data_IF_365124609241
#
_entry.id   IF_365124609241
#
_cell.length_a   1.000
_cell.length_b   1.000
_cell.length_c   1.000
_cell.angle_alpha   90.00
_cell.angle_beta   90.00
_cell.angle_gamma   90.00
#
_symmetry.space_group_name_H-M   'P 1'
#
loop_
_entity.id
_entity.type
_entity.pdbx_description
1 polymer ?
#
# COMPACT_ATOMS: atom_id res chain seq x y z
N UNK A 1 -2.22 -15.67 -1.24
CA UNK A 1 -1.99 -15.99 -0.52
C UNK A 1 -1.54 -15.39 0.64
N UNK A 2 -0.51 -14.38 0.41
CA UNK A 2 -0.15 -13.08 1.60
C UNK A 2 -0.92 -12.20 1.25
N UNK A 3 -1.46 -11.64 -0.09
CA UNK A 3 -2.95 -10.31 -0.46
C UNK A 3 -3.73 -10.76 0.82
N UNK A 4 -4.34 -11.64 1.02
CA UNK A 4 -5.61 -12.87 1.82
C UNK A 4 -5.27 -12.38 3.51
N UNK A 5 -4.14 -12.82 3.83
CA UNK A 5 -3.58 -12.69 4.96
C UNK A 5 -3.34 -11.49 5.50
N UNK A 6 -2.87 -10.57 4.96
CA UNK A 6 -2.69 -8.77 4.76
C UNK A 6 -3.99 -8.59 4.76
N UNK A 7 -4.77 -8.89 4.14
CA UNK A 7 -6.30 -8.46 4.13
C UNK A 7 -7.13 -8.75 5.46
N UNK A 8 -6.88 -9.65 5.85
CA UNK A 8 -7.50 -10.70 7.13
C UNK A 8 -7.16 -9.96 8.59
N UNK A 9 -5.79 -9.77 8.31
CA UNK A 9 -4.90 -8.44 9.59
C UNK A 9 -5.53 -7.07 9.28
N UNK A 10 -5.86 -6.74 8.43
CA UNK A 10 -6.37 -5.25 8.06
C UNK A 10 -7.62 -4.87 8.85
N UNK A 11 -8.54 -5.60 8.36
CA UNK A 11 -9.97 -6.04 8.73
C UNK A 11 -9.91 -6.63 10.40
N UNK A 12 -9.23 -7.33 10.75
CA UNK A 12 -9.09 -7.20 12.40
C UNK A 12 -8.43 -6.23 13.27
N UNK A 13 -7.29 -5.35 12.15
CA UNK A 13 -7.11 -3.92 13.24
C UNK A 13 -8.15 -3.24 12.75
N UNK A 14 -8.72 -3.05 11.36
CA UNK A 14 -9.94 -1.99 11.31
C UNK A 14 -11.49 -2.52 12.45
N UNK A 15 -11.72 -3.48 12.99
CA UNK A 15 -12.30 -3.75 13.60
C UNK A 15 -11.89 -3.57 15.31
N UNK A 16 -10.52 -3.47 15.42
CA UNK A 16 -10.13 -3.17 16.83
C UNK A 16 -10.30 -1.62 16.91
N UNK A 17 -10.14 -0.73 15.54
CA UNK A 17 -10.16 0.66 16.11
C UNK A 17 -11.32 1.26 16.06
N UNK A 18 -12.89 0.43 15.24
CA UNK A 18 -14.25 0.78 15.62
C UNK A 18 -14.56 0.08 16.98
N UNK A 19 -14.01 -0.69 17.25
CA UNK A 19 -14.43 -1.02 18.82
C UNK A 19 -13.83 -0.02 19.96
N UNK A 20 -12.69 0.23 19.43
CA UNK A 20 -12.18 1.45 20.61
C UNK A 20 -12.30 2.93 19.68
N UNK A 21 -13.31 3.06 18.91
CA UNK A 21 -13.12 4.57 18.33
C UNK A 21 -12.97 5.98 19.36
N UNK A 22 -13.92 5.37 20.42
CA UNK A 22 -14.41 6.88 21.64
C UNK A 22 -13.10 6.72 22.38
N UNK A 23 -12.49 5.54 23.09
CA UNK A 23 -11.83 5.56 24.11
C UNK A 23 -9.97 5.93 23.18
N UNK A 24 -10.14 5.33 22.04
CA UNK A 24 -8.87 5.85 21.29
C UNK A 24 -8.42 7.02 21.48
N UNK A 25 -9.11 7.97 20.94
CA UNK A 25 -9.19 9.24 21.08
C UNK A 25 -8.25 10.18 22.21
N UNK A 26 -8.76 9.08 23.61
CA UNK A 26 -8.34 9.40 24.90
C UNK A 26 -7.78 9.67 25.35
N UNK A 27 -6.36 8.68 24.60
CA UNK A 27 -5.28 8.49 24.79
C UNK A 27 -4.34 9.26 24.29
N UNK A 28 -4.60 10.46 22.63
CA UNK A 28 -3.92 11.75 22.25
C UNK A 28 -4.20 12.51 22.52
N UNK A 29 -5.34 12.82 23.24
CA UNK A 29 -6.06 14.27 23.43
C UNK A 29 -7.19 14.32 24.45
N UNK A 30 -7.15 14.80 25.28
CA UNK A 30 -7.94 15.25 26.55
C UNK A 30 -9.06 16.51 26.33
N UNK A 31 -8.95 16.94 24.97
CA UNK A 31 -9.90 17.56 24.32
C UNK A 31 -11.16 16.86 24.05
N UNK A 32 -12.47 17.83 24.36
CA UNK A 32 -13.55 17.07 24.04
C UNK A 32 -14.04 16.63 22.32
N UNK A 33 -13.83 18.44 22.10
CA UNK A 33 -14.15 18.69 20.34
C UNK A 33 -13.42 17.53 19.65
N UNK A 34 -11.96 17.86 19.84
CA UNK A 34 -10.87 16.60 19.49
C UNK A 34 -11.50 15.21 19.12
N UNK A 35 -11.88 14.87 20.48
CA UNK A 35 -12.59 13.19 20.69
C UNK A 35 -13.46 12.76 19.78
N UNK A 36 -14.57 14.21 19.95
CA UNK A 36 -15.60 13.85 18.94
C UNK A 36 -15.75 14.11 17.41
N UNK A 37 -14.25 14.72 17.22
CA UNK A 37 -13.84 15.01 15.60
C UNK A 37 -13.42 13.22 15.18
N UNK A 38 -12.13 12.80 16.06
CA UNK A 38 -11.72 11.84 15.60
C UNK A 38 -12.78 10.77 15.72
N UNK A 39 -14.01 10.42 16.96
CA UNK A 39 -15.42 9.94 16.89
C UNK A 39 -15.63 9.42 15.22
N UNK A 40 -16.08 10.70 14.81
CA UNK A 40 -16.74 11.13 13.56
C UNK A 40 -15.95 10.67 11.94
N UNK A 41 -14.72 10.48 12.49
CA UNK A 41 -13.38 10.03 11.36
C UNK A 41 -13.11 8.49 11.19
N UNK A 42 -13.52 8.22 12.66
CA UNK A 42 -13.32 6.81 13.02
C UNK A 42 -13.00 5.61 12.01
N UNK A 43 -14.30 5.69 10.79
CA UNK A 43 -14.74 4.80 9.94
C UNK A 43 -13.85 4.63 8.74
N UNK A 44 -13.16 5.97 8.51
CA UNK A 44 -12.54 6.42 7.35
C UNK A 44 -11.19 5.81 8.18
N UNK A 45 -10.71 5.85 9.37
CA UNK A 45 -9.57 5.49 9.97
C UNK A 45 -9.24 3.83 9.75
N UNK A 46 -10.35 3.04 9.88
CA UNK A 46 -10.74 2.16 9.77
C UNK A 46 -10.38 1.21 8.50
N UNK A 47 -11.02 1.71 7.48
CA UNK A 47 -10.71 1.89 5.99
C UNK A 47 -9.32 2.68 5.46
N UNK A 48 -8.22 2.82 6.41
CA UNK A 48 -7.04 3.61 5.96
C UNK A 48 -6.40 2.52 6.39
N UNK A 49 -6.75 1.40 7.57
CA UNK A 49 -5.86 0.12 7.71
C UNK A 49 -5.67 -0.56 7.26
N UNK A 50 -7.36 -1.09 6.01
CA UNK A 50 -7.39 -1.97 5.77
C UNK A 50 -6.43 -1.76 4.33
N UNK A 51 -6.64 -0.41 3.64
CA UNK A 51 -6.06 -0.06 2.50
C UNK A 51 -4.42 0.06 2.79
N UNK A 52 -4.20 0.46 3.96
CA UNK A 52 -2.34 0.23 4.32
C UNK A 52 -1.69 -0.82 4.73
N UNK A 53 -2.73 -2.26 4.51
CA UNK A 53 -2.31 -3.43 4.96
C UNK A 53 -1.45 -3.64 3.37
N UNK A 54 -2.28 -3.65 2.59
CA UNK A 54 -2.07 -4.12 1.39
C UNK A 54 -1.29 -3.35 0.22
N UNK A 55 -1.14 -2.16 0.22
CA UNK A 55 -0.61 -1.36 -0.12
C UNK A 55 1.27 -1.55 -0.01
N UNK A 56 1.49 -1.75 1.01
CA UNK A 56 2.98 -1.89 1.13
C UNK A 56 3.66 -3.34 0.51
N UNK A 57 2.30 -4.22 0.54
CA UNK A 57 2.48 -5.98 0.29
C UNK A 57 3.15 -5.65 -1.34
N UNK A 58 1.96 -5.02 -2.14
CA UNK A 58 2.03 -5.05 -3.69
C UNK A 58 2.71 -4.35 -3.82
N UNK A 59 3.35 -2.77 -3.06
CA UNK A 59 4.60 -2.32 -3.54
C UNK A 59 5.80 -2.94 -3.30
N UNK A 60 5.75 -3.65 -2.30
CA UNK A 60 7.18 -4.43 -2.12
C UNK A 60 7.19 -5.72 -2.65
N UNK A 61 6.21 -6.27 -3.28
CA UNK A 61 6.56 -7.34 -4.51
C UNK A 61 7.08 -6.68 -5.54
N UNK A 62 6.27 -5.19 -6.04
CA UNK A 62 6.94 -4.44 -7.36
C UNK A 62 8.27 -3.70 -7.40
N UNK A 63 8.60 -3.52 -6.16
CA UNK A 63 10.22 -2.95 -6.04
C UNK A 63 11.07 -4.68 -5.82
N UNK A 64 10.64 -5.54 -5.17
CA UNK A 64 11.72 -6.49 -5.04
C UNK A 64 11.85 -6.96 -6.80
N UNK A 65 11.02 -7.11 -7.61
CA UNK A 65 10.60 -7.33 -9.13
C UNK A 65 12.01 -6.06 -9.75
N UNK A 66 12.42 -5.54 -8.96
CA UNK A 66 13.15 -4.05 -9.36
C UNK A 66 11.78 -2.94 -10.38
N UNK A 67 11.44 -3.09 -10.00
CA UNK A 67 10.45 -1.95 -11.19
C UNK A 67 9.72 -1.18 -9.93
N UNK A 68 10.41 -0.75 -8.87
CA UNK A 68 10.98 0.44 -7.70
C UNK A 68 10.48 1.95 -8.75
N UNK A 69 10.95 2.06 -9.82
CA UNK A 69 10.96 3.56 -10.70
C UNK A 69 9.56 3.45 -11.24
N UNK A 70 8.95 2.53 -11.85
CA UNK A 70 7.68 2.64 -12.08
C UNK A 70 6.46 2.59 -10.71
N UNK A 71 6.88 1.83 -9.71
CA UNK A 71 6.14 1.72 -8.77
C UNK A 71 6.19 3.69 -8.11
N UNK A 72 7.34 4.90 -8.10
CA UNK A 72 7.57 5.78 -7.95
C UNK A 72 6.43 6.71 -8.82
N UNK A 73 6.82 6.41 -9.63
CA UNK A 73 6.16 7.32 -10.86
C UNK A 73 4.38 7.43 -10.65
N UNK A 74 4.10 6.07 -10.62
CA UNK A 74 2.36 5.95 -10.30
C UNK A 74 2.12 6.46 -8.94
N UNK A 75 3.21 6.02 -7.71
CA UNK A 75 2.19 6.36 -6.69
C UNK A 75 2.38 8.11 -6.92
N UNK A 76 3.39 8.59 -7.37
CA UNK A 76 3.51 10.50 -7.82
C UNK A 76 2.12 10.88 -8.17
N UNK A 77 1.82 10.24 -9.67
CA UNK A 77 0.91 10.63 -10.05
C UNK A 77 -0.88 10.74 -9.45
N UNK A 78 -0.75 9.01 -8.59
CA UNK A 78 -1.85 8.57 -8.14
C UNK A 78 -2.29 10.03 -7.01
N UNK A 79 -1.10 9.83 -6.22
CA UNK A 79 -1.18 10.82 -5.20
C UNK A 79 -1.39 12.34 -5.40
N UNK A 80 -0.50 12.83 -6.19
CA UNK A 80 -0.21 14.21 -6.21
C UNK A 80 -1.33 14.89 -7.64
N UNK A 81 -1.41 13.84 -8.35
CA UNK A 81 -2.20 14.41 -9.65
C UNK A 81 -3.65 14.46 -9.11
N UNK A 82 -3.99 13.36 -8.64
CA UNK A 82 -5.66 12.69 -8.58
C UNK A 82 -5.96 12.96 -6.85
N UNK A 83 -4.92 12.21 -5.80
CA UNK A 83 -5.42 12.08 -4.61
C UNK A 83 -5.66 13.83 -3.77
N UNK A 84 -4.60 14.37 -4.08
CA UNK A 84 -4.53 16.22 -3.74
C UNK A 84 -5.44 16.78 -4.16
N UNK A 85 -5.77 16.81 -5.47
CA UNK A 85 -7.22 17.82 -5.92
C UNK A 85 -8.17 17.32 -5.40
N UNK A 86 -8.79 15.83 -5.40
CA UNK A 86 -9.79 15.33 -5.09
C UNK A 86 -10.06 15.77 -3.21
N UNK A 87 -8.89 15.48 -2.75
CA UNK A 87 -9.13 15.89 -1.09
C UNK A 87 -9.44 17.26 -1.44
N UNK A 88 -8.76 18.24 -2.14
CA UNK A 88 -8.88 19.51 -1.68
C UNK A 88 -10.67 19.86 -2.13
N UNK A 89 -10.87 19.42 -3.27
CA UNK A 89 -12.76 19.08 -3.82
C UNK A 89 -13.63 18.88 -2.92
N UNK A 90 -13.51 17.65 -1.91
CA UNK A 90 -14.00 17.02 -1.02
C UNK A 90 -13.75 17.82 0.21
N UNK A 91 -13.00 17.77 0.69
CA UNK A 91 -12.52 19.13 1.81
C UNK A 91 -13.49 20.30 1.83
N UNK A 92 -13.21 21.52 0.54
CA UNK A 92 -13.18 22.71 0.56
C UNK A 92 -14.48 22.89 0.06
N UNK A 93 -14.96 22.19 -1.45
CA UNK A 93 -16.20 22.38 -2.14
C UNK A 93 -17.03 21.64 -1.72
N UNK A 94 -17.23 20.55 -1.04
CA UNK A 94 -18.36 19.47 -0.38
C UNK A 94 -18.68 19.80 0.96
N UNK A 95 -17.59 20.55 1.54
CA UNK A 95 -17.88 21.20 3.11
C UNK A 95 -17.35 19.95 4.02
N UNK A 96 -17.32 19.09 3.59
CA UNK A 96 -16.52 17.72 4.04
C UNK A 96 -15.00 17.90 5.11
N UNK A 97 -14.32 19.15 4.65
CA UNK A 97 -13.92 19.48 6.05
C UNK A 97 -12.16 18.34 5.77
N UNK A 98 -11.62 18.37 7.25
CA UNK A 98 -10.47 17.24 7.56
C UNK A 98 -11.04 15.74 6.97
N UNK A 99 -12.02 15.49 7.12
CA UNK A 99 -12.93 14.08 6.66
C UNK A 99 -12.67 13.89 4.99
N UNK A 100 -13.33 14.85 3.83
CA UNK A 100 -13.18 15.17 3.09
C UNK A 100 -12.16 15.22 2.53
N UNK A 101 -10.81 15.87 2.83
CA UNK A 101 -9.27 15.79 2.42
C UNK A 101 -8.82 14.02 2.50
N UNK A 102 -8.89 13.87 3.84
CA UNK A 102 -8.43 12.42 3.74
C UNK A 102 -9.23 11.56 2.70
N UNK A 103 -10.26 11.55 2.81
CA UNK A 103 -11.24 10.85 2.21
C UNK A 103 -10.71 10.47 0.92
N UNK A 104 -10.39 12.42 0.04
CA UNK A 104 -9.91 12.18 -1.10
C UNK A 104 -8.16 11.63 -1.17
N UNK A 105 -7.40 11.99 -0.27
CA UNK A 105 -6.15 11.09 -0.20
C UNK A 105 -6.12 9.33 -0.44
N UNK A 106 -7.04 9.35 0.49
CA UNK A 106 -7.25 7.92 0.47
C UNK A 106 -7.77 7.05 -0.89
N UNK A 107 -8.49 7.79 -1.81
CA UNK A 107 -9.10 7.28 -2.69
C UNK A 107 -7.76 7.44 -4.38
N UNK A 108 -6.75 8.22 -3.72
CA UNK A 108 -5.26 8.52 -4.44
C UNK A 108 -4.63 7.15 -4.14
N UNK A 109 -4.60 6.74 -2.83
CA UNK A 109 -3.67 5.50 -2.32
C UNK A 109 -4.74 3.96 -3.25
N UNK A 110 -6.08 3.99 -2.99
CA UNK A 110 -6.43 3.18 -3.64
C UNK A 110 -6.39 3.02 -4.98
N UNK A 111 -6.53 4.04 -5.83
CA UNK A 111 -6.45 3.43 -7.16
C UNK A 111 -4.68 3.25 -7.30
N UNK A 112 -3.89 3.60 -6.44
CA UNK A 112 -2.52 3.29 -6.79
C UNK A 112 -2.29 1.52 -6.39
N UNK A 113 -2.75 1.29 -5.90
CA UNK A 113 -3.11 0.13 -5.46
C UNK A 113 -3.46 -1.22 -5.99
N UNK A 114 -4.47 -0.27 -6.77
CA UNK A 114 -5.25 -1.47 -8.16
C UNK A 114 -4.86 -1.33 -9.15
N UNK A 115 -4.08 0.24 -9.78
CA UNK A 115 -2.63 0.04 -10.66
C UNK A 115 -1.77 -0.83 -10.27
N UNK A 116 -0.84 -0.45 -9.89
CA UNK A 116 -0.23 -1.63 -9.34
C UNK A 116 -0.35 -2.91 -9.02
N UNK A 117 -1.41 -3.92 -8.57
CA UNK A 117 -1.96 -4.75 -8.21
C UNK A 117 -2.42 -5.55 -9.79
N UNK A 118 -2.73 -4.81 -10.36
CA UNK A 118 -3.08 -4.99 -12.14
C UNK A 118 -2.01 -5.36 -12.41
N UNK A 119 -0.99 -4.38 -12.46
CA UNK A 119 0.30 -4.49 -13.34
C UNK A 119 0.65 -5.75 -12.65
N UNK A 120 1.22 -5.97 -11.25
CA UNK A 120 1.55 -7.47 -10.74
C UNK A 120 0.70 -8.40 -11.25
N UNK A 121 -1.06 -8.43 -11.29
CA UNK A 121 -1.09 -9.61 -11.96
C UNK A 121 -1.06 -9.88 -13.47
N UNK A 122 -1.09 -8.86 -14.03
CA UNK A 122 -0.76 -9.07 -15.86
C UNK A 122 0.88 -9.34 -16.04
N UNK A 123 1.90 -9.33 -14.93
CA UNK A 123 3.04 -9.61 -15.01
C UNK A 123 3.51 -11.41 -14.97
N UNK A 124 3.98 -11.77 -15.83
CA UNK A 124 4.89 -13.09 -16.78
C UNK A 124 5.90 -13.24 -15.46
N UNK A 125 5.31 -13.60 -14.73
CA UNK A 125 6.41 -14.08 -13.70
C UNK A 125 7.43 -15.12 -13.80
N UNK A 126 7.55 -16.01 -15.00
CA UNK A 126 8.87 -16.48 -15.54
C UNK A 126 9.39 -16.00 -16.09
N UNK A 127 9.31 -15.11 -16.83
CA UNK A 127 10.22 -14.33 -17.49
C UNK A 127 10.69 -13.25 -16.55
N UNK A 128 10.62 -12.79 -15.48
CA UNK A 128 10.44 -11.76 -14.19
C UNK A 128 11.76 -12.80 -13.40
N UNK A 129 11.13 -14.11 -13.12
CA UNK A 129 12.34 -14.74 -12.59
C UNK A 129 13.84 -15.42 -13.63
N UNK A 130 13.49 -15.74 -14.37
CA UNK A 130 14.69 -15.56 -16.28
C UNK A 130 15.71 -14.47 -16.27
N UNK A 131 14.92 -13.42 -15.82
CA UNK A 131 15.43 -11.70 -15.53
C UNK A 131 16.00 -11.60 -14.61
N UNK A 132 15.54 -12.03 -13.46
CA UNK A 132 16.35 -11.58 -12.33
C UNK A 132 17.62 -12.33 -11.88
N UNK A 133 17.33 -14.03 -12.41
CA UNK A 133 18.35 -14.86 -12.78
C UNK A 133 19.50 -14.34 -13.40
N UNK A 134 19.28 -14.15 -14.30
CA UNK A 134 20.08 -13.72 -15.46
C UNK A 134 21.03 -12.28 -14.99
N UNK A 135 20.59 -11.40 -14.18
CA UNK A 135 20.84 -10.43 -13.61
C UNK A 135 21.86 -10.83 -12.45
N UNK A 136 21.41 -12.08 -11.75
CA UNK A 136 22.28 -12.60 -10.47
C UNK A 136 23.58 -13.12 -10.99
N UNK A 137 23.54 -13.94 -12.60
CA UNK A 137 24.80 -14.37 -13.05
C UNK A 137 25.53 -13.34 -13.55
N UNK A 138 24.92 -12.16 -14.04
CA UNK A 138 26.35 -11.04 -14.67
C UNK A 138 27.08 -10.14 -13.59
N UNK A 139 26.33 -10.57 -12.17
CA UNK A 139 26.84 -9.58 -11.22
C UNK A 139 27.30 -10.12 -10.17
N UNK A 140 27.02 -11.70 -10.25
CA UNK A 140 27.42 -12.43 -9.44
C UNK A 140 29.06 -13.67 -9.39
N UNK A 141 29.40 -12.82 -10.59
CA UNK A 141 30.98 -13.23 -10.75
C UNK A 141 30.80 -14.81 -11.08
N UNK A 142 31.41 -15.48 -12.44
CA UNK A 142 31.62 -16.61 -13.18
C UNK A 142 32.49 -17.41 -12.20
N UNK A 143 32.29 -17.73 -10.93
CA UNK A 143 33.13 -19.16 -10.37
C UNK A 143 32.77 -20.39 -10.94
N UNK A 144 33.51 -20.40 -11.42
CA UNK A 144 33.53 -22.03 -12.41
C UNK A 144 32.96 -23.03 -11.46
N UNK A 145 31.60 -23.28 -12.03
CA UNK A 145 31.38 -24.48 -11.86
C UNK A 145 31.72 -25.33 -12.61
N UNK A 146 32.45 -25.83 -12.58
CA UNK A 146 33.26 -27.34 -13.04
C UNK A 146 31.90 -28.56 -12.75
N UNK A 147 31.79 -28.84 -13.73
CA UNK A 147 30.62 -30.21 -13.06
C UNK A 147 31.17 -31.46 -12.33
N UNK A 148 30.80 -31.57 -10.97
CA UNK A 148 31.20 -32.43 -10.26
C UNK A 148 30.98 -33.71 -10.45
N UNK A 149 30.23 -34.09 -11.44
CA UNK A 149 30.29 -35.87 -11.76
C UNK A 149 30.80 -36.14 -12.80
N UNK A 150 32.17 -36.39 -12.38
CA UNK A 150 32.59 -37.55 -13.55
C UNK A 150 33.01 -38.35 -12.16
N UNK A 151 31.97 -39.45 -12.11
CA UNK A 151 32.16 -40.84 -11.66
C UNK A 151 32.94 -41.40 -12.43
N UNK A 152 34.15 -42.58 -11.83
CA UNK A 152 35.16 -43.08 -12.66
C UNK A 152 35.15 -43.94 -13.82
#
# INVERSE_FOLDING_TARGET
VVIAESLLIGLVCMALVLIFRDNFAIIYTSDLELQHAVSKIAGLLGLTMVLNSVQPVVSGVAIGGGWQGLVAYINLGCYYVLGLPLGYLLGYKFNYGVGGIWAGMLCGIALQTLILLFIVWRTDWNAEAALASSRVQKWGGTDGTKPLLEDD
#
